data_IF_518397123947
#
_entry.id   IF_518397123947
#
_cell.length_a   1.000
_cell.length_b   1.000
_cell.length_c   1.000
_cell.angle_alpha   90.00
_cell.angle_beta   90.00
_cell.angle_gamma   90.00
#
_symmetry.space_group_name_H-M   'P 1'
#
loop_
_entity.id
_entity.type
_entity.pdbx_description
1 polymer ?
#
# COMPACT_ATOMS: atom_id res chain seq x y z
N UNK A 1 -21.02 -35.11 -41.36
CA UNK A 1 -20.54 -33.83 -41.32
C UNK A 1 -20.43 -33.86 -39.97
N UNK A 2 -19.57 -33.09 -39.32
CA UNK A 2 -20.04 -32.91 -37.91
C UNK A 2 -19.81 -31.20 -37.53
N UNK A 3 -20.72 -30.78 -37.97
CA UNK A 3 -20.75 -29.51 -37.95
C UNK A 3 -20.87 -28.48 -36.71
N UNK A 4 -21.73 -29.51 -35.53
CA UNK A 4 -21.28 -28.75 -34.05
C UNK A 4 -19.66 -28.67 -33.35
N UNK A 5 -18.92 -29.82 -33.72
CA UNK A 5 -17.57 -29.86 -33.20
C UNK A 5 -16.70 -28.88 -33.73
N UNK A 6 -16.61 -28.78 -35.18
CA UNK A 6 -16.57 -27.47 -35.96
C UNK A 6 -16.65 -25.85 -35.35
N UNK A 7 -17.53 -25.41 -35.56
CA UNK A 7 -18.44 -24.38 -34.61
C UNK A 7 -17.56 -24.10 -33.11
N UNK A 8 -17.57 -25.22 -32.62
CA UNK A 8 -16.83 -25.63 -31.19
C UNK A 8 -15.73 -24.46 -31.10
N UNK A 9 -14.94 -25.57 -31.94
CA UNK A 9 -13.58 -25.24 -32.13
C UNK A 9 -13.65 -23.86 -32.77
N UNK A 10 -14.25 -23.09 -34.05
CA UNK A 10 -13.88 -21.60 -34.20
C UNK A 10 -13.99 -21.33 -33.40
N UNK A 11 -14.81 -20.69 -32.49
CA UNK A 11 -15.47 -20.35 -31.63
C UNK A 11 -14.13 -19.98 -30.46
N UNK A 12 -13.43 -21.17 -30.27
CA UNK A 12 -12.40 -20.62 -29.27
C UNK A 12 -10.77 -20.24 -29.83
N UNK A 13 -11.20 -20.33 -31.29
CA UNK A 13 -10.02 -20.13 -32.33
C UNK A 13 -10.02 -18.26 -31.98
N UNK A 14 -11.27 -18.10 -32.70
CA UNK A 14 -11.78 -16.26 -32.20
C UNK A 14 -11.35 -15.79 -30.82
N UNK A 15 -11.74 -16.61 -29.83
CA UNK A 15 -11.89 -15.79 -28.70
C UNK A 15 -10.14 -15.90 -28.60
N UNK A 16 -9.27 -17.04 -28.25
CA UNK A 16 -7.82 -16.88 -28.47
C UNK A 16 -7.12 -15.25 -29.40
N UNK A 17 -7.99 -15.19 -30.42
CA UNK A 17 -7.13 -14.12 -31.40
C UNK A 17 -7.71 -13.12 -30.78
N UNK A 18 -9.12 -12.60 -30.13
CA UNK A 18 -9.14 -11.22 -29.45
C UNK A 18 -8.36 -10.88 -28.25
N UNK A 19 -8.07 -12.23 -27.88
CA UNK A 19 -6.95 -11.60 -26.47
C UNK A 19 -5.96 -11.53 -26.62
N UNK A 20 -5.03 -11.90 -27.69
CA UNK A 20 -3.64 -11.66 -28.16
C UNK A 20 -3.96 -10.07 -28.96
N UNK A 21 -5.21 -9.84 -29.41
CA UNK A 21 -5.50 -8.29 -30.08
C UNK A 21 -5.38 -7.53 -28.97
N UNK A 22 -6.21 -7.64 -28.22
CA UNK A 22 -6.28 -6.83 -27.02
C UNK A 22 -5.04 -7.00 -26.14
N UNK A 23 -4.18 -7.53 -25.75
CA UNK A 23 -3.01 -7.42 -25.07
C UNK A 23 -1.72 -7.10 -26.03
N UNK A 24 -1.77 -7.22 -27.68
CA UNK A 24 -1.00 -6.64 -28.16
C UNK A 24 -1.20 -4.92 -27.81
N UNK A 25 -2.84 -4.30 -27.81
CA UNK A 25 -3.51 -2.94 -27.73
C UNK A 25 -2.61 -2.60 -26.80
N UNK A 26 -2.02 -3.01 -25.52
CA UNK A 26 -2.18 -2.63 -24.34
C UNK A 26 -0.63 -1.79 -24.38
N UNK A 27 -0.49 -0.69 -23.49
CA UNK A 27 0.68 0.22 -23.45
C UNK A 27 1.88 -0.58 -22.65
N UNK A 28 3.05 -0.20 -23.21
CA UNK A 28 4.40 -1.12 -22.07
C UNK A 28 4.63 -1.14 -20.95
N UNK A 29 3.74 -0.14 -20.51
CA UNK A 29 3.49 -0.36 -18.68
C UNK A 29 2.88 -1.06 -18.22
N UNK A 30 1.85 -1.88 -19.71
CA UNK A 30 1.49 -2.85 -18.79
C UNK A 30 1.87 -4.28 -19.09
N UNK A 31 3.66 -4.35 -19.49
CA UNK A 31 4.08 -5.45 -19.94
C UNK A 31 4.27 -6.79 -19.03
N UNK A 32 3.81 -6.49 -17.74
CA UNK A 32 3.94 -7.32 -16.40
C UNK A 32 2.61 -7.80 -16.59
N UNK A 33 1.67 -7.72 -16.37
CA UNK A 33 0.36 -8.37 -16.89
C UNK A 33 -0.11 -8.82 -17.89
N UNK A 34 0.90 -8.26 -18.85
CA UNK A 34 0.87 -9.40 -20.21
C UNK A 34 1.23 -10.52 -20.27
N UNK A 35 2.69 -10.20 -19.53
CA UNK A 35 3.59 -11.66 -19.06
C UNK A 35 2.33 -12.83 -18.31
N UNK A 36 2.23 -12.07 -17.47
CA UNK A 36 1.83 -13.09 -16.73
C UNK A 36 0.24 -13.96 -17.26
N UNK A 37 -0.60 -12.96 -18.06
CA UNK A 37 -1.69 -13.54 -18.47
C UNK A 37 -1.24 -14.45 -19.86
N UNK A 38 -0.29 -14.47 -20.71
CA UNK A 38 0.54 -14.97 -21.35
C UNK A 38 1.21 -16.94 -21.32
N UNK A 39 1.63 -16.04 -19.61
CA UNK A 39 2.70 -17.25 -18.93
C UNK A 39 1.84 -18.47 -18.21
N UNK A 40 0.12 -18.11 -17.95
CA UNK A 40 -0.53 -19.35 -17.69
C UNK A 40 -0.78 -20.45 -18.77
N UNK A 41 -1.01 -21.80 -18.53
CA UNK A 41 -1.48 -23.00 -19.08
C UNK A 41 -2.15 -22.63 -20.24
N UNK A 42 -3.49 -22.22 -19.83
CA UNK A 42 -4.64 -22.06 -20.81
C UNK A 42 -4.98 -20.13 -20.47
N UNK A 43 -5.27 -19.67 -22.02
CA UNK A 43 -5.16 -18.52 -21.69
C UNK A 43 -6.61 -18.19 -21.07
N UNK A 44 -6.98 -16.98 -20.03
CA UNK A 44 -7.81 -16.41 -19.41
C UNK A 44 -8.85 -15.90 -20.92
N UNK A 45 -10.16 -16.18 -20.30
CA UNK A 45 -11.39 -15.72 -21.34
C UNK A 45 -11.04 -14.11 -20.97
N UNK A 46 -11.71 -13.47 -22.24
CA UNK A 46 -11.44 -12.06 -22.08
C UNK A 46 -11.49 -11.17 -21.12
N UNK A 47 -13.10 -10.97 -20.89
CA UNK A 47 -13.38 -10.62 -19.61
C UNK A 47 -12.30 -10.68 -18.28
N UNK A 48 -11.72 -11.53 -18.21
CA UNK A 48 -11.10 -12.13 -17.44
C UNK A 48 -9.54 -11.31 -17.09
N UNK A 49 -9.43 -11.34 -18.35
CA UNK A 49 -7.76 -10.56 -19.12
C UNK A 49 -8.14 -9.20 -18.67
N UNK A 50 -9.19 -8.73 -18.63
CA UNK A 50 -9.60 -6.82 -18.94
C UNK A 50 -9.54 -6.90 -17.44
N UNK A 51 -9.85 -8.11 -16.71
CA UNK A 51 -10.10 -7.63 -15.12
C UNK A 51 -9.11 -7.73 -14.61
N UNK A 52 -7.90 -8.54 -15.32
CA UNK A 52 -6.45 -8.41 -14.49
C UNK A 52 -5.85 -7.35 -14.91
N UNK A 53 -6.01 -6.40 -16.41
CA UNK A 53 -5.19 -5.01 -16.48
C UNK A 53 -5.99 -4.01 -15.72
N UNK A 54 -7.14 -4.07 -15.88
CA UNK A 54 -7.88 -2.79 -14.47
C UNK A 54 -7.41 -3.10 -13.02
N UNK A 55 -6.93 -4.29 -12.75
CA UNK A 55 -6.56 -4.51 -11.36
C UNK A 55 -5.32 -3.75 -11.29
N UNK A 56 -4.17 -4.14 -12.22
CA UNK A 56 -3.02 -3.95 -12.46
C UNK A 56 -2.79 -2.10 -12.51
N UNK A 57 -3.94 -1.88 -13.46
CA UNK A 57 -3.92 -0.16 -13.62
C UNK A 57 -4.21 0.46 -12.18
N UNK A 58 -5.27 -0.18 -11.72
CA UNK A 58 -5.45 0.33 -10.32
C UNK A 58 -4.05 0.27 -8.60
N UNK A 59 -3.33 -1.03 -8.88
CA UNK A 59 -2.24 -0.69 -8.41
C UNK A 59 -1.25 0.21 -8.53
N UNK A 60 -0.82 0.83 -10.08
CA UNK A 60 -0.22 1.35 -10.44
C UNK A 60 -0.78 3.21 -9.81
N UNK A 61 -1.86 3.35 -10.33
CA UNK A 61 -2.08 4.36 -9.56
C UNK A 61 -2.17 4.34 -7.84
N UNK A 62 -2.17 3.48 -7.24
CA UNK A 62 -2.05 3.44 -6.41
C UNK A 62 -0.34 3.85 -5.37
N UNK A 63 0.41 3.18 -6.27
CA UNK A 63 1.93 3.16 -5.76
C UNK A 63 2.91 4.76 -6.49
N UNK A 64 1.93 5.17 -7.57
CA UNK A 64 2.17 6.55 -8.23
C UNK A 64 2.23 7.75 -7.24
N UNK A 65 1.34 7.97 -6.20
CA UNK A 65 1.28 8.63 -5.19
C UNK A 65 2.70 8.92 -4.66
N UNK A 66 3.41 9.66 -5.02
CA UNK A 66 5.09 10.09 -4.11
C UNK A 66 4.47 9.88 -2.87
N UNK A 67 4.74 8.74 -2.10
CA UNK A 67 4.67 9.10 -0.67
C UNK A 67 6.18 9.94 0.02
N UNK A 68 5.70 11.03 0.10
CA UNK A 68 5.84 12.04 0.76
C UNK A 68 5.82 11.74 2.21
N UNK A 69 6.29 10.46 2.25
CA UNK A 69 6.23 10.32 3.95
C UNK A 69 6.95 11.34 4.74
N UNK A 70 7.39 12.73 4.24
CA UNK A 70 7.76 13.22 5.58
C UNK A 70 7.04 13.14 6.57
N UNK A 71 7.79 12.37 7.58
CA UNK A 71 6.26 11.54 8.89
C UNK A 71 5.44 12.84 9.21
N UNK A 72 4.68 11.49 9.36
CA UNK A 72 3.23 12.47 9.80
C UNK A 72 3.28 11.66 11.37
N UNK A 73 4.20 12.48 12.34
CA UNK A 73 3.79 12.67 13.35
C UNK A 73 2.79 13.20 14.27
N UNK A 74 1.81 12.65 14.68
CA UNK A 74 0.28 13.14 14.97
C UNK A 74 0.36 14.41 16.03
N UNK A 75 0.36 15.66 15.89
CA UNK A 75 0.02 16.75 16.36
C UNK A 75 -1.19 16.43 17.48
N UNK A 76 -1.07 16.09 18.59
CA UNK A 76 -2.11 16.03 20.04
C UNK A 76 -2.82 17.69 20.36
N UNK A 77 -4.00 18.09 19.81
CA UNK A 77 -3.90 19.49 19.96
C UNK A 77 -5.01 19.58 21.55
N UNK A 78 -4.09 19.96 22.32
CA UNK A 78 -4.25 20.12 23.54
C UNK A 78 -5.26 21.38 24.17
N UNK A 79 -6.51 21.47 23.78
CA UNK A 79 -7.69 22.46 23.83
C UNK A 79 -7.63 22.94 25.31
N UNK A 80 -7.70 23.61 25.78
CA UNK A 80 -7.61 24.74 26.95
C UNK A 80 -9.06 24.32 27.45
N UNK A 81 -9.35 24.01 28.35
CA UNK A 81 -10.34 24.42 29.28
C UNK A 81 -9.51 25.16 30.68
N UNK A 82 -10.92 26.81 30.32
CA UNK A 82 -10.53 27.31 31.65
C UNK A 82 -10.97 26.58 32.90
N UNK A 83 -10.89 27.21 34.43
CA UNK A 83 -10.50 28.15 34.69
C UNK A 83 -10.00 28.18 36.04
N UNK A 84 -9.41 29.12 37.03
CA UNK A 84 -9.23 29.81 38.26
C UNK A 84 -7.86 29.51 39.19
N UNK A 85 -7.49 30.42 39.03
CA UNK A 85 -6.84 30.44 40.62
C UNK A 85 -5.44 30.43 40.83
N UNK A 86 -4.36 31.72 41.46
CA UNK A 86 -3.67 31.97 41.13
C UNK A 86 -2.37 31.81 42.56
N UNK A 87 -1.69 30.25 42.68
CA UNK A 87 -0.59 30.59 43.66
C UNK A 87 0.39 29.27 43.20
N UNK A 88 1.28 29.86 43.19
CA UNK A 88 2.80 29.93 43.10
C UNK A 88 3.12 28.28 42.92
N UNK A 89 3.98 28.19 41.67
CA UNK A 89 5.06 27.44 41.98
C UNK A 89 5.77 27.38 40.25
N UNK A 90 6.90 27.30 39.68
CA UNK A 90 7.73 27.95 38.61
C UNK A 90 7.55 27.02 37.53
N UNK A 91 7.79 27.90 36.42
CA UNK A 91 8.62 27.88 34.87
C UNK A 91 9.05 26.70 35.21
N UNK A 92 9.03 25.31 34.49
CA UNK A 92 9.69 24.79 33.74
C UNK A 92 9.45 24.94 32.39
N UNK A 93 10.45 25.63 31.85
CA UNK A 93 10.82 26.07 30.53
C UNK A 93 12.24 25.74 31.02
N UNK A 94 13.08 24.84 29.94
CA UNK A 94 14.89 24.46 30.55
C UNK A 94 15.00 23.42 31.73
N UNK A 95 15.69 22.51 30.57
CA UNK A 95 17.34 22.29 30.92
C UNK A 95 17.33 21.41 32.55
N UNK A 96 16.73 19.92 32.90
CA UNK A 96 17.01 19.87 33.95
C UNK A 96 17.70 18.19 33.32
N UNK A 97 18.86 18.23 32.87
CA UNK A 97 19.71 16.75 33.61
C UNK A 97 18.83 15.40 33.66
N UNK A 98 18.75 14.68 32.56
CA UNK A 98 18.02 13.43 32.29
C UNK A 98 19.23 12.29 32.80
N UNK A 99 20.72 13.20 33.09
CA UNK A 99 21.55 12.39 33.02
C UNK A 99 21.95 12.26 34.97
N UNK A 100 20.35 12.36 35.37
CA UNK A 100 20.45 12.30 37.05
C UNK A 100 19.10 10.93 37.56
N UNK A 101 18.73 10.11 36.65
CA UNK A 101 17.70 9.34 36.84
C UNK A 101 18.73 8.24 36.93
N UNK A 102 18.39 7.69 38.20
CA UNK A 102 19.18 6.06 38.32
C UNK A 102 18.25 5.11 38.82
N UNK A 103 18.72 4.02 37.93
CA UNK A 103 17.92 2.55 38.11
C UNK A 103 18.43 1.93 39.26
N UNK A 104 17.85 1.55 40.50
CA UNK A 104 18.14 0.84 41.73
C UNK A 104 18.41 -0.12 41.37
N UNK A 105 17.60 -1.07 40.05
CA UNK A 105 17.86 -2.61 40.05
C UNK A 105 19.60 -2.51 39.61
N UNK A 106 19.29 -2.03 38.04
CA UNK A 106 20.34 -2.13 37.25
C UNK A 106 21.71 -1.28 37.02
N UNK A 107 21.69 -0.44 38.42
CA UNK A 107 22.63 0.47 38.76
C UNK A 107 23.09 1.59 37.50
N UNK A 108 22.16 1.89 36.39
CA UNK A 108 22.64 2.65 35.50
C UNK A 108 21.98 4.23 35.21
N UNK A 109 22.07 5.19 34.95
CA UNK A 109 22.22 6.09 34.58
C UNK A 109 20.92 6.18 33.52
N UNK A 110 19.67 7.37 33.40
CA UNK A 110 18.80 7.68 32.74
C UNK A 110 17.22 6.87 32.57
N UNK A 111 16.79 6.07 33.54
CA UNK A 111 15.75 5.31 33.62
C UNK A 111 15.40 4.58 35.11
N UNK A 112 14.35 4.83 35.90
CA UNK A 112 13.98 4.07 36.77
C UNK A 112 13.63 2.84 37.35
N UNK A 113 12.99 2.14 36.07
CA UNK A 113 12.70 0.49 36.85
C UNK A 113 12.60 0.25 34.93
N UNK A 114 13.28 -0.78 35.01
CA UNK A 114 13.44 -1.45 33.23
C UNK A 114 12.23 -1.86 32.73
N UNK A 115 12.16 -1.82 31.17
CA UNK A 115 11.58 -2.32 30.27
C UNK A 115 11.57 -3.99 29.84
#
# INVERSE_FOLDING_TARGET
MKCSDDSAILKKFIERDRIYDFLAGLNAEFDQVRIQILGREELPPLNEAISMVRAEESRGSLMLEPSTSEGSAMVSNSSKSRSLNPEQQPDLSKTSNRDTLWCTYCKKPRHTKER
#
